data_IF_610729056623
#
_entry.id   IF_610729056623
#
_cell.length_a   1.000
_cell.length_b   1.000
_cell.length_c   1.000
_cell.angle_alpha   90.00
_cell.angle_beta   90.00
_cell.angle_gamma   90.00
#
_symmetry.space_group_name_H-M   'P 1'
#
loop_
_entity.id
_entity.type
_entity.pdbx_description
1 polymer ?
#
# COMPACT_ATOMS: atom_id res chain seq x y z
N UNK A 1 -2.96 22.59 9.17
CA UNK A 1 -2.53 21.21 8.97
C UNK A 1 -1.10 21.06 9.62
N UNK A 2 -0.72 20.19 10.04
CA UNK A 2 0.72 20.22 10.53
C UNK A 2 1.17 19.01 9.36
N UNK A 3 2.47 19.48 9.28
CA UNK A 3 3.58 18.56 8.14
C UNK A 3 3.32 17.14 8.51
N UNK A 4 3.23 16.81 9.46
CA UNK A 4 3.00 15.23 10.18
C UNK A 4 1.56 14.81 9.15
N UNK A 5 0.83 15.11 8.99
CA UNK A 5 -0.83 14.79 8.97
C UNK A 5 -0.59 14.72 7.41
N UNK A 6 -0.33 15.95 6.70
CA UNK A 6 0.01 16.20 5.38
C UNK A 6 0.71 14.84 4.97
N UNK A 7 2.07 14.60 5.34
CA UNK A 7 2.89 13.62 4.83
C UNK A 7 1.99 12.18 4.97
N UNK A 8 1.77 11.55 6.15
CA UNK A 8 0.85 10.85 6.25
C UNK A 8 -0.33 10.52 4.95
N UNK A 9 -1.05 11.87 4.86
CA UNK A 9 -1.95 12.09 3.95
C UNK A 9 -1.93 11.30 2.05
N UNK A 10 -0.28 11.87 1.84
CA UNK A 10 0.18 11.79 0.83
C UNK A 10 0.80 10.75 0.40
N UNK A 11 1.47 10.04 1.64
CA UNK A 11 1.64 9.27 1.21
C UNK A 11 0.48 7.92 1.55
N UNK A 12 -0.06 7.93 2.00
CA UNK A 12 -1.78 6.92 1.49
C UNK A 12 -2.25 7.21 0.18
N UNK A 13 -2.36 8.86 -0.30
CA UNK A 13 -2.41 8.66 -1.51
C UNK A 13 -1.95 7.82 -2.53
N UNK A 14 -0.41 8.18 -2.37
CA UNK A 14 0.67 7.07 -3.43
C UNK A 14 0.14 5.68 -2.82
N UNK A 15 -0.06 5.39 -1.96
CA UNK A 15 -0.35 4.09 -1.98
C UNK A 15 -2.23 3.36 -2.19
N UNK A 16 -3.04 4.61 -2.34
CA UNK A 16 -4.41 4.10 -3.07
C UNK A 16 -3.96 4.24 -4.54
N UNK A 17 -3.12 5.34 -5.13
CA UNK A 17 -3.20 5.27 -6.61
C UNK A 17 -2.12 3.84 -7.36
N UNK A 18 -1.02 3.55 -6.56
CA UNK A 18 -0.63 2.20 -6.55
C UNK A 18 -1.70 1.40 -6.49
N UNK A 19 -2.57 0.86 -5.70
CA UNK A 19 -3.60 0.50 -5.53
C UNK A 19 -4.31 0.61 -7.29
N UNK A 20 -4.86 1.42 -7.40
CA UNK A 20 -5.99 1.27 -8.41
C UNK A 20 -5.25 0.89 -9.72
N UNK A 21 -4.14 1.48 -9.89
CA UNK A 21 -3.02 1.26 -11.34
C UNK A 21 -2.97 -0.47 -10.81
N UNK A 22 -2.59 -1.36 -9.87
CA UNK A 22 -2.23 -2.56 -9.89
C UNK A 22 -3.64 -3.25 -10.21
N UNK A 23 -4.90 -2.78 -10.22
CA UNK A 23 -6.08 -3.40 -10.69
C UNK A 23 -6.48 -3.05 -11.59
N UNK A 24 -6.21 -2.07 -12.30
CA UNK A 24 -6.61 -1.20 -13.55
C UNK A 24 -6.05 -1.21 -14.99
N UNK A 25 -4.89 -1.70 -14.73
CA UNK A 25 -3.52 -1.25 -15.90
C UNK A 25 -3.29 -2.35 -16.45
N UNK A 26 -4.13 -2.73 -17.77
CA UNK A 26 -4.10 -3.85 -18.44
C UNK A 26 -2.21 -3.71 -19.36
N UNK A 27 -1.58 -2.57 -19.45
CA UNK A 27 -0.16 -2.23 -19.83
C UNK A 27 0.83 -3.09 -18.67
N UNK A 28 0.65 -3.10 -17.58
CA UNK A 28 1.61 -3.38 -15.99
C UNK A 28 1.05 -5.10 -16.70
N UNK A 29 -0.10 -5.94 -16.90
CA UNK A 29 -0.43 -6.98 -17.37
C UNK A 29 -0.05 -7.66 -18.24
N UNK A 30 0.27 -6.89 -19.09
CA UNK A 30 1.16 -7.27 -20.43
C UNK A 30 2.47 -7.33 -20.31
N UNK A 31 2.86 -6.22 -19.45
CA UNK A 31 4.19 -6.54 -19.24
C UNK A 31 5.12 -7.58 -18.41
N UNK A 32 4.18 -8.17 -17.20
CA UNK A 32 4.28 -9.07 -16.14
C UNK A 32 3.91 -10.27 -17.11
N UNK A 33 3.02 -10.47 -17.82
CA UNK A 33 2.90 -11.50 -18.67
C UNK A 33 4.27 -12.07 -19.66
N UNK A 34 4.74 -11.39 -20.00
CA UNK A 34 5.99 -11.14 -20.82
C UNK A 34 6.79 -11.41 -20.15
N UNK A 35 7.16 -11.17 -18.98
CA UNK A 35 8.32 -11.49 -17.98
C UNK A 35 8.60 -13.08 -17.85
N UNK A 36 7.19 -13.68 -17.94
CA UNK A 36 7.39 -15.10 -17.33
C UNK A 36 7.87 -14.92 -15.80
N UNK A 37 7.89 -13.91 -14.94
CA UNK A 37 8.09 -13.82 -13.45
C UNK A 37 7.29 -14.31 -12.53
N UNK A 38 5.69 -14.74 -13.10
CA UNK A 38 4.22 -14.57 -12.17
C UNK A 38 4.17 -16.01 -12.74
N UNK A 39 3.37 -16.60 -12.01
CA UNK A 39 2.92 -18.17 -12.14
C UNK A 39 1.21 -18.06 -12.48
N UNK A 40 0.61 -16.69 -11.44
CA UNK A 40 -0.98 -16.09 -11.56
C UNK A 40 -0.52 -14.64 -11.65
N UNK A 41 -1.03 -13.93 -12.53
CA UNK A 41 -0.55 -12.75 -12.86
C UNK A 41 -1.81 -11.91 -12.55
N UNK A 42 -3.10 -12.36 -12.93
CA UNK A 42 -4.27 -11.56 -12.33
C UNK A 42 -4.38 -11.96 -10.77
N UNK A 43 -3.98 -12.80 -9.65
CA UNK A 43 -4.01 -12.86 -8.72
C UNK A 43 -3.27 -12.36 -8.45
N UNK A 44 -2.03 -11.94 -8.30
CA UNK A 44 -1.14 -11.21 -8.07
C UNK A 44 -1.10 -9.71 -8.22
N UNK A 45 -1.62 -9.44 -9.33
CA UNK A 45 -1.89 -7.61 -9.30
C UNK A 45 -3.35 -7.08 -8.82
N UNK A 46 -4.39 -8.22 -8.43
CA UNK A 46 -5.13 -8.46 -7.86
C UNK A 46 -4.98 -8.02 -6.02
N UNK A 47 -4.10 -9.11 -5.70
CA UNK A 47 -3.71 -8.81 -4.53
C UNK A 47 -2.78 -7.54 -3.74
N UNK A 48 -2.02 -7.15 -4.76
CA UNK A 48 -1.05 -6.61 -4.94
C UNK A 48 -1.75 -5.05 -4.53
N UNK A 49 -2.69 -4.88 -5.31
CA UNK A 49 -3.51 -3.58 -5.89
C UNK A 49 -4.60 -3.56 -4.34
N UNK A 50 -5.20 -4.57 -3.33
CA UNK A 50 -5.90 -4.93 -2.77
C UNK A 50 -5.05 -4.39 -1.73
N UNK A 51 -4.22 -5.28 -1.46
CA UNK A 51 -2.83 -4.46 -0.19
C UNK A 51 -2.63 -2.94 -0.11
N UNK A 52 -2.25 -2.75 -1.40
CA UNK A 52 -1.64 -0.92 -1.44
C UNK A 52 -3.11 -0.43 -1.32
N UNK A 53 -4.14 -1.12 -1.50
CA UNK A 53 -5.66 0.13 -1.50
C UNK A 53 -6.25 0.12 0.46
N UNK A 54 -5.89 -1.16 0.99
CA UNK A 54 -5.62 -1.03 2.75
C UNK A 54 -4.82 -0.75 3.08
N UNK A 55 -3.49 -0.41 2.76
CA UNK A 55 -2.61 0.58 3.49
C UNK A 55 -2.93 2.03 3.14
N UNK A 56 -3.22 2.49 1.80
CA UNK A 56 -3.32 4.04 1.88
C UNK A 56 -5.24 4.25 2.39
N UNK A 57 -5.88 3.15 2.58
CA UNK A 57 -7.11 3.80 3.31
C UNK A 57 -6.85 3.73 5.12
N UNK A 58 -6.46 2.58 5.72
CA UNK A 58 -5.78 3.05 6.76
C UNK A 58 -4.53 4.31 7.27
N UNK A 59 -3.84 4.27 6.35
CA UNK A 59 -3.40 5.37 6.13
C UNK A 59 -4.05 7.17 6.64
N UNK A 60 -5.54 7.16 5.63
CA UNK A 60 -5.90 7.81 5.49
C UNK A 60 -6.65 8.26 7.05
N UNK A 61 -6.93 6.82 7.50
CA UNK A 61 -8.00 6.79 9.16
C UNK A 61 -6.70 7.72 10.07
N UNK A 62 -5.51 7.06 9.97
CA UNK A 62 -4.23 7.60 10.45
C UNK A 62 -4.14 8.77 10.79
N UNK A 63 -4.33 9.51 9.91
CA UNK A 63 -4.08 10.84 9.35
C UNK A 63 -4.92 11.72 9.57
N UNK A 64 -6.38 11.33 9.66
CA UNK A 64 -7.74 11.99 10.61
C UNK A 64 -7.79 11.58 12.01
N UNK A 65 -6.93 10.85 12.30
CA UNK A 65 -6.55 10.71 14.36
C UNK A 65 -5.16 11.62 14.19
N UNK A 66 -3.95 12.03 13.68
CA UNK A 66 -2.77 12.84 14.01
C UNK A 66 -3.65 14.40 13.89
N UNK A 67 -4.81 14.41 12.86
CA UNK A 67 -4.78 15.81 12.96
C UNK A 67 -5.81 16.24 14.68
N UNK A 68 -6.48 14.96 14.75
CA UNK A 68 -6.88 15.74 16.64
C UNK A 68 -6.08 15.14 17.42
N UNK A 69 -4.81 14.34 17.73
CA UNK A 69 -4.25 13.65 18.46
C UNK A 69 -3.08 14.79 18.55
N UNK A 70 -2.84 15.80 18.52
CA UNK A 70 -2.18 17.62 18.70
C UNK A 70 -0.74 16.84 19.84
N UNK A 71 -0.83 16.39 20.67
CA UNK A 71 0.27 16.13 21.81
C UNK A 71 0.96 15.02 21.20
N UNK A 72 -0.07 14.24 20.65
CA UNK A 72 0.89 12.64 20.53
C UNK A 72 1.39 11.96 18.99
N UNK A 73 1.50 13.27 18.14
CA UNK A 73 1.83 13.00 16.48
C UNK A 73 2.51 12.21 16.52
N UNK A 74 3.91 12.09 17.18
CA UNK A 74 4.93 11.55 17.11
C UNK A 74 4.97 9.90 17.02
N UNK A 75 3.65 9.74 18.12
CA UNK A 75 3.82 8.10 18.31
C UNK A 75 2.50 7.88 17.26
N UNK A 76 1.79 8.89 16.98
CA UNK A 76 0.95 8.77 15.63
C UNK A 76 1.54 8.11 14.21
N UNK A 77 2.90 9.14 13.95
CA UNK A 77 3.64 8.57 12.74
C UNK A 77 4.53 7.60 13.37
N UNK A 78 5.15 7.14 14.04
CA UNK A 78 5.75 5.85 14.50
C UNK A 78 4.87 4.81 14.00
N UNK A 79 3.38 4.93 15.00
CA UNK A 79 2.24 3.90 14.50
C UNK A 79 2.26 3.59 12.85
N UNK A 80 2.01 4.49 12.25
CA UNK A 80 1.68 4.50 10.98
C UNK A 80 2.73 3.64 10.18
N UNK A 81 4.18 3.84 10.30
CA UNK A 81 5.26 3.25 9.55
C UNK A 81 5.54 2.10 10.03
N UNK A 82 5.09 1.59 11.28
CA UNK A 82 5.07 0.27 12.02
C UNK A 82 4.33 -0.59 11.02
N UNK A 83 2.77 0.09 11.11
CA UNK A 83 1.54 -0.52 10.44
C UNK A 83 1.87 -0.73 8.56
N UNK A 84 2.64 0.19 7.99
CA UNK A 84 2.84 0.13 6.55
C UNK A 84 3.94 -1.07 6.51
N UNK A 85 5.27 -1.12 7.53
CA UNK A 85 5.94 -2.34 7.28
C UNK A 85 5.45 -3.20 7.36
N UNK A 86 4.42 -3.37 8.62
CA UNK A 86 3.56 -4.89 8.55
C UNK A 86 3.20 -5.36 7.63
N UNK A 87 2.39 -4.60 7.10
CA UNK A 87 1.45 -4.66 5.74
C UNK A 87 2.08 -5.19 4.50
N UNK A 88 3.43 -4.45 4.54
CA UNK A 88 3.64 -4.63 3.37
C UNK A 88 4.77 -6.04 3.32
N UNK A 89 5.20 -6.40 4.61
CA UNK A 89 6.01 -7.34 5.11
C UNK A 89 4.68 -8.87 4.38
N UNK A 90 4.11 -9.07 5.21
CA UNK A 90 2.66 -9.60 4.83
C UNK A 90 2.45 -9.80 3.53
N UNK A 91 2.49 -8.73 2.57
CA UNK A 91 1.76 -8.58 1.08
C UNK A 91 3.02 -9.34 0.48
N UNK A 92 4.41 -9.09 0.89
CA UNK A 92 5.72 -9.73 0.40
C UNK A 92 5.57 -11.47 0.29
N UNK A 93 5.44 -11.62 1.46
CA UNK A 93 5.12 -13.31 1.90
C UNK A 93 3.64 -13.85 0.75
N UNK A 94 2.96 -13.24 1.19
CA UNK A 94 1.56 -13.59 0.38
C UNK A 94 1.24 -13.41 -1.13
N UNK A 95 2.33 -13.14 -1.57
CA UNK A 95 2.45 -12.45 -3.40
C UNK A 95 3.61 -13.46 -3.88
N UNK A 96 4.37 -13.90 -2.94
CA UNK A 96 5.61 -14.73 -3.16
C UNK A 96 4.71 -15.81 -3.52
N UNK A 97 3.93 -16.65 -3.51
CA UNK A 97 3.40 -17.63 -4.17
C UNK A 97 2.92 -17.52 -5.36
N UNK A 98 2.71 -16.44 -5.86
CA UNK A 98 1.91 -16.18 -7.23
C UNK A 98 3.79 -15.80 -8.36
N UNK A 99 5.13 -15.78 -7.60
CA UNK A 99 5.96 -15.56 -8.26
C UNK A 99 6.89 -17.29 -8.48
N UNK A 100 7.29 -16.94 -10.01
CA UNK A 100 7.91 -18.43 -10.57
C UNK A 100 9.16 -18.70 -9.97
N UNK A 101 9.66 -17.75 -8.58
CA UNK A 101 11.20 -17.43 -8.21
C UNK A 101 11.10 -17.89 -6.73
#
# INVERSE_FOLDING_TARGET
MRGSTIIIILGSLGFIIMGLISISSNRIKTMLKNSGAYNDIDKFMKLNGTFNMAIGILGIIIGVIDYFLIEQSKYVVISFIVLIAILSLTQNITLKKYKNI
#
